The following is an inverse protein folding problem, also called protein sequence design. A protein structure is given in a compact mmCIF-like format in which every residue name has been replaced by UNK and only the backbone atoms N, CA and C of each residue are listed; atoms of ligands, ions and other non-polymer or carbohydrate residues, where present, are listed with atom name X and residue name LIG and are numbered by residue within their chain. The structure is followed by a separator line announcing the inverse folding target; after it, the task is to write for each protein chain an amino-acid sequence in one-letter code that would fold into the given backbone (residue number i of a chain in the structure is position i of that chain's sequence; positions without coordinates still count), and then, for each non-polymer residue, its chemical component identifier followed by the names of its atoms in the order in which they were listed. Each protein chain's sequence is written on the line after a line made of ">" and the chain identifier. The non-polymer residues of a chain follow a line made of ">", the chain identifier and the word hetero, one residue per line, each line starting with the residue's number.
data_IF_050308721540
#
_entry.id   IF_050308721540
#
_cell.length_a   1.000
_cell.length_b   1.000
_cell.length_c   1.000
_cell.angle_alpha   90.00
_cell.angle_beta   90.00
_cell.angle_gamma   90.00
#
_symmetry.space_group_name_H-M   'P 1'
#
loop_
_entity.id
_entity.type
_entity.pdbx_description
1 polymer ?
#
# COMPACT_ATOMS: atom_id res chain seq x y z
N UNK A 1 24.67 10.13 -12.14
CA UNK A 1 24.13 9.22 -11.26
C UNK A 1 22.56 9.66 -10.86
N UNK A 2 21.71 8.13 -11.15
CA UNK A 2 20.15 8.56 -9.97
C UNK A 2 20.39 7.56 -9.89
N UNK A 3 19.19 7.73 -8.12
CA UNK A 3 19.24 6.93 -7.37
C UNK A 3 17.63 6.66 -6.82
N UNK A 4 17.36 6.38 -5.87
CA UNK A 4 15.80 6.56 -5.13
C UNK A 4 15.64 7.95 -4.82
N UNK A 5 16.99 8.66 -3.95
CA UNK A 5 16.84 9.81 -3.48
C UNK A 5 17.08 11.17 -4.60
N UNK A 6 17.48 10.66 -6.11
CA UNK A 6 17.71 11.75 -6.60
C UNK A 6 18.38 11.73 -7.90
N UNK A 7 19.49 12.66 -8.20
CA UNK A 7 19.86 12.79 -9.60
C UNK A 7 21.19 13.48 -9.28
N UNK A 8 21.81 12.97 -9.50
CA UNK A 8 23.42 13.15 -8.79
C UNK A 8 24.29 13.56 -10.84
N UNK A 9 24.77 14.77 -10.38
CA UNK A 9 25.91 15.15 -11.69
C UNK A 9 27.16 15.49 -11.49
N UNK A 10 28.03 15.24 -12.50
CA UNK A 10 29.44 15.61 -11.70
C UNK A 10 29.80 16.97 -12.34
N UNK A 11 28.71 17.62 -12.82
CA UNK A 11 28.68 18.85 -13.81
C UNK A 11 29.30 18.26 -15.32
N UNK A 12 29.30 19.53 -16.01
CA UNK A 12 29.88 18.92 -17.52
C UNK A 12 31.31 18.70 -17.33
N UNK A 13 31.51 17.89 -18.50
CA UNK A 13 32.90 16.73 -18.87
C UNK A 13 33.17 17.32 -20.52
N UNK A 14 34.35 18.25 -20.43
CA UNK A 14 34.60 18.63 -21.65
C UNK A 14 35.85 17.80 -22.17
N UNK A 15 35.25 16.96 -23.26
CA UNK A 15 36.47 15.97 -24.09
C UNK A 15 37.44 16.75 -24.48
N UNK A 16 37.59 17.77 -24.85
CA UNK A 16 38.59 18.47 -25.42
C UNK A 16 39.82 19.11 -24.31
N UNK A 17 38.87 19.54 -23.35
CA UNK A 17 39.78 19.98 -22.19
C UNK A 17 39.97 19.28 -21.12
N UNK A 18 39.35 17.99 -20.71
CA UNK A 18 39.63 17.22 -20.10
C UNK A 18 39.49 15.82 -20.15
N UNK A 19 40.30 15.36 -20.99
CA UNK A 19 40.65 14.31 -21.11
C UNK A 19 40.73 13.15 -20.31
N UNK A 20 40.94 13.27 -19.16
CA UNK A 20 41.75 12.88 -18.09
C UNK A 20 40.44 12.66 -16.90
N UNK A 21 39.75 13.47 -16.63
CA UNK A 21 37.90 13.05 -16.31
C UNK A 21 37.21 12.02 -16.98
N UNK A 22 37.17 12.43 -18.35
CA UNK A 22 36.40 11.85 -19.48
C UNK A 22 36.72 10.21 -19.01
N UNK A 23 38.25 9.94 -19.45
CA UNK A 23 38.22 8.76 -19.43
C UNK A 23 38.22 7.42 -18.25
N UNK A 24 38.66 8.58 -16.83
CA UNK A 24 38.08 8.02 -15.64
C UNK A 24 36.74 7.74 -15.14
N UNK A 25 35.57 8.88 -16.14
CA UNK A 25 34.17 8.13 -15.83
C UNK A 25 33.90 7.00 -16.19
N UNK A 26 34.79 6.85 -17.61
CA UNK A 26 34.59 5.98 -19.05
C UNK A 26 35.08 4.49 -17.75
N UNK A 27 36.21 4.64 -17.49
CA UNK A 27 36.63 3.57 -17.27
C UNK A 27 36.56 2.62 -15.89
N UNK A 28 35.96 3.96 -14.77
CA UNK A 28 35.27 3.89 -13.96
C UNK A 28 33.83 2.73 -13.99
N UNK A 29 33.09 2.56 -15.05
CA UNK A 29 32.04 2.37 -15.55
C UNK A 29 32.37 0.92 -15.83
N UNK A 30 33.44 0.82 -16.68
CA UNK A 30 33.89 -0.21 -17.17
C UNK A 30 34.65 -1.33 -15.77
N UNK A 31 34.75 -0.89 -15.19
CA UNK A 31 35.43 -1.77 -13.82
C UNK A 31 34.05 -1.94 -12.99
N UNK A 32 33.06 -1.21 -12.55
CA UNK A 32 32.40 -1.49 -11.28
C UNK A 32 31.89 -3.16 -11.79
N UNK A 33 31.60 -3.41 -10.75
CA UNK A 33 31.13 -4.80 -10.27
C UNK A 33 29.36 -4.85 -10.67
N UNK A 34 28.59 -5.61 -10.44
CA UNK A 34 27.29 -5.63 -11.01
C UNK A 34 26.26 -4.69 -9.81
N UNK A 35 27.15 -4.95 -8.04
CA UNK A 35 26.42 -4.38 -7.20
C UNK A 35 26.81 -2.77 -7.29
N UNK A 36 28.29 -2.22 -7.87
CA UNK A 36 28.43 -1.12 -8.17
C UNK A 36 27.70 -0.48 -8.98
N UNK A 37 26.93 -1.01 -9.92
CA UNK A 37 26.72 -0.78 -11.51
C UNK A 37 24.66 -0.60 -10.51
N UNK A 38 24.88 -1.15 -9.14
CA UNK A 38 23.38 -1.22 -8.66
C UNK A 38 22.29 -2.29 -9.02
N UNK A 39 22.71 -3.67 -9.23
CA UNK A 39 22.72 -4.79 -9.93
C UNK A 39 22.02 -5.16 -8.72
N UNK A 40 21.26 -6.24 -8.44
CA UNK A 40 20.20 -6.71 -7.64
C UNK A 40 21.47 -8.24 -7.20
N UNK A 41 22.31 -8.47 -6.39
CA UNK A 41 23.29 -9.73 -6.24
C UNK A 41 22.93 -10.62 -5.77
N UNK A 42 21.50 -10.31 -4.96
CA UNK A 42 21.16 -11.47 -4.00
C UNK A 42 19.94 -12.63 -4.70
N UNK A 43 19.67 -12.33 -6.21
CA UNK A 43 19.14 -12.68 -7.07
C UNK A 43 20.26 -13.61 -7.59
N UNK A 44 20.14 -14.74 -7.78
CA UNK A 44 21.33 -15.56 -8.41
C UNK A 44 20.73 -16.33 -9.57
N UNK A 45 21.54 -16.20 -10.72
CA UNK A 45 21.03 -17.32 -12.33
C UNK A 45 21.67 -18.31 -12.06
N UNK A 46 21.13 -19.59 -11.93
CA UNK A 46 21.43 -20.49 -11.91
C UNK A 46 20.45 -21.54 -12.83
N UNK A 47 21.32 -22.16 -13.90
CA UNK A 47 20.85 -22.63 -15.20
C UNK A 47 19.72 -21.91 -15.44
N UNK A 48 19.29 -20.65 -15.98
CA UNK A 48 18.39 -19.74 -16.79
C UNK A 48 17.46 -19.90 -15.15
N UNK A 49 17.69 -20.43 -14.07
CA UNK A 49 16.63 -20.22 -12.82
C UNK A 49 16.77 -19.12 -12.09
N UNK A 50 15.68 -18.08 -11.87
CA UNK A 50 16.59 -17.19 -10.59
C UNK A 50 16.08 -17.22 -9.27
N UNK A 51 16.98 -17.79 -8.39
CA UNK A 51 17.12 -18.27 -7.18
C UNK A 51 17.49 -17.54 -6.31
N UNK A 52 16.71 -17.20 -5.37
CA UNK A 52 17.10 -16.32 -3.69
C UNK A 52 17.59 -17.49 -2.44
N UNK A 53 18.87 -17.08 -2.22
CA UNK A 53 18.85 -17.31 -0.44
C UNK A 53 18.18 -16.99 0.63
N UNK A 54 17.45 -17.52 1.72
CA UNK A 54 16.63 -17.00 2.79
C UNK A 54 17.37 -17.43 4.23
N UNK A 55 17.25 -16.79 4.67
CA UNK A 55 17.07 -17.80 6.25
C UNK A 55 15.49 -17.41 6.96
N UNK A 56 15.11 -18.15 6.96
CA UNK A 56 13.79 -18.48 8.08
C UNK A 56 14.19 -17.49 9.56
N UNK A 57 13.06 -16.93 9.29
CA UNK A 57 13.66 -15.96 10.82
C UNK A 57 12.49 -16.98 11.94
N UNK A 58 12.09 -17.63 12.38
CA UNK A 58 11.71 -18.88 12.96
C UNK A 58 12.23 -20.10 13.53
N UNK A 59 12.99 -20.42 12.05
CA UNK A 59 13.51 -21.68 12.44
C UNK A 59 15.10 -22.11 12.50
N UNK A 60 15.76 -20.63 11.81
CA UNK A 60 17.15 -20.22 11.36
C UNK A 60 17.48 -21.08 10.39
N UNK A 61 16.93 -21.60 9.81
CA UNK A 61 17.07 -22.61 8.28
C UNK A 61 17.40 -21.84 7.24
N UNK A 62 18.30 -22.32 6.48
CA UNK A 62 18.56 -21.85 5.41
C UNK A 62 17.82 -22.46 4.34
N UNK A 63 17.52 -21.68 3.38
CA UNK A 63 16.07 -22.04 2.02
C UNK A 63 16.62 -21.54 0.65
N UNK A 64 16.37 -22.11 -0.40
CA UNK A 64 16.33 -21.98 -1.44
C UNK A 64 14.95 -21.83 -2.43
N UNK A 65 14.91 -20.35 -3.21
CA UNK A 65 13.37 -20.30 -3.35
C UNK A 65 14.14 -19.75 -5.16
N UNK A 66 13.08 -20.65 -5.34
CA UNK A 66 12.74 -20.11 -7.05
C UNK A 66 11.79 -18.96 -7.87
N UNK A 67 12.50 -18.21 -8.27
CA UNK A 67 11.32 -16.93 -8.38
C UNK A 67 10.76 -16.58 -9.92
N UNK A 68 9.72 -16.35 -9.98
CA UNK A 68 9.55 -16.09 -11.33
C UNK A 68 9.93 -14.92 -11.66
N UNK A 69 11.16 -14.70 -12.96
CA UNK A 69 12.01 -13.78 -13.01
C UNK A 69 11.19 -12.41 -13.67
N UNK A 70 10.01 -12.58 -13.78
CA UNK A 70 9.21 -11.01 -14.42
C UNK A 70 8.45 -10.76 -13.46
N UNK A 71 8.76 -10.22 -12.73
CA UNK A 71 8.43 -9.01 -11.35
C UNK A 71 6.59 -9.48 -11.74
N UNK A 72 6.09 -9.17 -10.53
CA UNK A 72 4.29 -8.90 -10.31
C UNK A 72 4.42 -7.84 -10.24
N UNK A 73 5.10 -6.58 -9.35
CA UNK A 73 5.27 -5.25 -9.35
C UNK A 73 6.90 -4.48 -9.54
N UNK A 74 6.56 -3.85 -10.61
CA UNK A 74 7.81 -3.32 -10.82
C UNK A 74 7.65 -1.43 -10.21
N UNK A 75 8.29 -0.52 -9.66
CA UNK A 75 8.63 0.72 -9.48
C UNK A 75 8.24 1.52 -10.94
N UNK A 76 7.07 2.13 -10.86
CA UNK A 76 7.11 3.58 -12.09
C UNK A 76 7.89 4.43 -12.40
N UNK A 77 8.08 4.78 -10.61
CA UNK A 77 9.08 5.78 -10.50
C UNK A 77 10.94 5.66 -10.22
N UNK A 78 11.41 6.66 -10.73
CA UNK A 78 12.58 6.32 -9.91
C UNK A 78 12.90 6.92 -8.51
N UNK A 79 12.07 8.27 -7.54
CA UNK A 79 11.87 8.51 -6.85
C UNK A 79 10.90 7.57 -5.81
N UNK A 80 10.71 6.72 -5.97
CA UNK A 80 9.79 6.12 -4.61
C UNK A 80 10.59 5.21 -4.32
N UNK A 81 9.61 4.30 -3.43
CA UNK A 81 10.16 3.05 -2.50
C UNK A 81 11.01 2.36 -2.99
N UNK A 82 10.31 1.96 -4.43
CA UNK A 82 11.07 0.85 -5.30
C UNK A 82 10.99 -0.20 -5.20
N UNK A 83 9.34 -0.29 -4.41
CA UNK A 83 8.50 -1.84 -4.67
C UNK A 83 9.17 -2.45 -5.75
N UNK A 84 9.70 -4.05 -5.77
CA UNK A 84 9.35 -4.89 -6.80
C UNK A 84 8.81 -6.10 -5.93
N UNK A 85 8.05 -7.17 -6.39
CA UNK A 85 7.78 -8.02 -5.94
C UNK A 85 7.76 -9.30 -6.79
N UNK A 86 8.20 -10.40 -6.36
CA UNK A 86 8.21 -11.16 -7.59
C UNK A 86 7.66 -12.72 -6.40
N UNK A 87 6.70 -13.85 -7.46
CA UNK A 87 6.09 -14.73 -6.91
C UNK A 87 6.96 -15.80 -6.62
N UNK A 88 6.63 -16.97 -5.87
CA UNK A 88 7.75 -17.65 -6.11
C UNK A 88 6.93 -18.98 -7.37
N UNK A 89 8.07 -19.58 -8.02
CA UNK A 89 7.52 -20.59 -8.79
C UNK A 89 6.51 -21.95 -7.95
N UNK A 90 5.99 -22.26 -6.93
CA UNK A 90 5.67 -23.10 -6.47
C UNK A 90 4.08 -22.46 -5.55
N UNK A 91 4.14 -21.15 -6.06
CA UNK A 91 2.90 -20.41 -5.67
C UNK A 91 3.13 -20.14 -4.21
N UNK A 92 3.91 -20.29 -3.15
CA UNK A 92 3.84 -20.20 -1.73
C UNK A 92 4.23 -19.15 -1.48
N UNK A 93 5.13 -18.51 -1.88
CA UNK A 93 6.14 -17.19 -1.32
C UNK A 93 5.92 -15.65 -2.23
N UNK A 94 5.55 -14.91 -1.70
CA UNK A 94 5.43 -13.69 -2.05
C UNK A 94 6.98 -12.78 -1.41
N UNK A 95 8.06 -12.38 -2.94
CA UNK A 95 9.42 -11.73 -2.33
C UNK A 95 8.80 -10.08 -2.48
N UNK A 96 9.00 -9.44 -1.61
CA UNK A 96 9.02 -7.71 -1.95
C UNK A 96 10.22 -7.10 -1.17
N UNK A 97 10.72 -6.44 -2.05
CA UNK A 97 12.16 -5.75 -2.27
C UNK A 97 11.37 -3.84 -2.26
N UNK A 98 12.10 -3.28 -1.50
CA UNK A 98 11.84 -1.69 -1.10
C UNK A 98 12.80 -1.01 -0.52
N UNK A 99 12.73 0.05 -0.33
CA UNK A 99 13.74 0.85 0.20
C UNK A 99 12.40 1.77 1.33
N UNK A 100 13.23 1.41 2.70
CA UNK A 100 12.31 1.80 3.98
C UNK A 100 13.09 3.19 4.62
N UNK A 101 12.69 4.01 5.47
CA UNK A 101 13.45 5.25 5.67
C UNK A 101 13.47 4.66 7.01
N UNK A 102 14.22 4.51 7.92
CA UNK A 102 14.62 3.83 9.40
C UNK A 102 14.18 4.60 10.50
N UNK A 103 13.38 5.55 9.85
CA UNK A 103 12.27 6.33 10.92
C UNK A 103 11.13 5.55 11.44
N UNK A 104 10.73 5.05 12.32
CA UNK A 104 9.42 4.31 12.96
C UNK A 104 9.54 2.96 12.54
N UNK A 105 8.50 2.11 13.21
CA UNK A 105 8.81 0.69 13.34
C UNK A 105 8.83 -0.01 11.64
N UNK A 106 9.32 -0.96 10.98
CA UNK A 106 9.32 -1.67 9.83
C UNK A 106 8.19 -2.08 10.01
N UNK A 107 8.14 -2.97 8.24
CA UNK A 107 7.04 -3.45 8.36
C UNK A 107 7.25 -4.92 8.52
N UNK A 108 8.86 -5.63 8.66
CA UNK A 108 9.27 -6.47 9.37
C UNK A 108 8.92 -6.67 10.73
N UNK A 109 8.97 -5.29 11.51
CA UNK A 109 8.70 -5.69 12.93
C UNK A 109 6.99 -5.49 13.31
N UNK A 110 6.16 -4.65 12.85
CA UNK A 110 4.86 -5.29 12.67
C UNK A 110 4.80 -6.42 12.11
N UNK A 111 5.06 -7.07 11.53
CA UNK A 111 4.38 -8.57 10.65
C UNK A 111 4.96 -9.56 11.96
N UNK A 112 6.53 -9.05 12.47
CA UNK A 112 6.36 -10.11 13.60
C UNK A 112 5.90 -10.08 14.82
N UNK A 113 5.25 -9.03 14.82
CA UNK A 113 4.27 -8.74 16.30
C UNK A 113 2.98 -9.38 15.79
N UNK A 114 2.73 -9.62 14.66
CA UNK A 114 1.31 -9.70 14.03
C UNK A 114 1.47 -11.41 14.74
N UNK A 115 2.32 -11.74 14.17
CA UNK A 115 2.57 -13.33 14.34
C UNK A 115 1.80 -13.78 15.31
N UNK A 116 1.11 -14.65 16.04
CA UNK A 116 0.42 -15.91 14.88
C UNK A 116 -1.22 -15.28 14.71
N UNK A 117 -1.30 -14.37 13.84
CA UNK A 117 -2.84 -13.45 13.41
C UNK A 117 -3.18 -14.45 11.95
N UNK A 118 -4.97 -15.11 12.52
CA UNK A 118 -5.09 -15.40 11.26
C UNK A 118 -5.95 -14.19 10.17
N UNK A 119 -5.85 -14.34 9.14
CA UNK A 119 -6.16 -13.26 8.05
C UNK A 119 -5.77 -12.36 7.79
N UNK A 120 -4.59 -12.52 8.30
CA UNK A 120 -2.65 -11.32 7.61
C UNK A 120 -1.61 -12.38 7.63
N UNK A 121 -0.85 -11.44 6.29
CA UNK A 121 0.23 -12.67 5.83
C UNK A 121 1.26 -13.08 6.79
N UNK A 122 1.37 -14.24 6.89
CA UNK A 122 3.03 -14.55 7.58
C UNK A 122 4.03 -14.19 6.78
N UNK A 123 5.58 -13.24 8.08
CA UNK A 123 6.58 -13.32 7.73
C UNK A 123 7.14 -14.68 7.57
N UNK A 124 8.25 -14.93 6.80
CA UNK A 124 8.96 -16.11 6.72
C UNK A 124 10.13 -15.96 6.56
N UNK A 125 10.53 -14.35 5.85
CA UNK A 125 12.03 -14.18 6.15
C UNK A 125 12.49 -12.50 6.12
N UNK A 126 13.32 -12.50 6.77
CA UNK A 126 13.83 -10.94 6.70
C UNK A 126 15.09 -10.40 6.28
N UNK A 127 15.34 -9.62 5.12
CA UNK A 127 17.29 -9.72 5.12
C UNK A 127 17.18 -7.68 5.09
N UNK A 128 18.07 -7.46 5.29
CA UNK A 128 18.88 -6.06 5.08
C UNK A 128 19.81 -6.42 4.03
N UNK A 129 19.32 -5.72 2.64
CA UNK A 129 20.43 -6.00 1.07
C UNK A 129 21.59 -4.82 1.28
N UNK A 130 20.95 -3.68 1.67
CA UNK A 130 21.74 -2.53 1.46
C UNK A 130 21.62 -1.24 2.80
N UNK A 131 22.48 -0.55 3.45
CA UNK A 131 21.90 0.12 4.04
C UNK A 131 22.81 1.59 3.06
N UNK A 132 22.22 2.48 3.20
CA UNK A 132 22.43 3.59 2.12
C UNK A 132 23.26 4.79 2.77
N UNK A 133 23.37 4.63 4.34
CA UNK A 133 24.63 5.31 4.65
C UNK A 133 26.13 5.93 4.05
N UNK A 134 26.50 3.99 3.16
CA UNK A 134 27.30 3.61 3.06
C UNK A 134 27.65 4.55 1.20
N UNK A 135 26.74 4.85 0.48
CA UNK A 135 26.60 5.62 -0.58
C UNK A 135 26.55 6.98 -0.30
N UNK A 136 26.40 7.61 0.82
CA UNK A 136 26.32 8.72 1.05
C UNK A 136 27.64 9.26 1.57
N UNK A 137 27.87 8.58 2.50
CA UNK A 137 29.90 9.19 2.69
C UNK A 137 31.17 9.02 1.31
N UNK A 138 30.49 8.11 0.17
CA UNK A 138 30.93 8.53 -1.37
C UNK A 138 30.77 9.88 -1.49
N UNK A 139 29.66 10.61 -1.38
CA UNK A 139 29.41 11.54 -2.05
C UNK A 139 28.97 13.12 -0.92
N UNK A 140 29.94 12.80 0.06
CA UNK A 140 30.23 13.93 1.13
C UNK A 140 30.99 15.06 0.82
N UNK A 141 31.46 14.75 -0.48
CA UNK A 141 32.32 16.05 -0.94
C UNK A 141 31.55 16.78 -2.23
N UNK A 142 30.99 16.44 -2.56
CA UNK A 142 29.93 17.28 -3.35
C UNK A 142 28.75 17.96 -3.07
N UNK A 143 28.55 19.51 -3.09
CA UNK A 143 27.08 20.24 -2.72
C UNK A 143 26.58 20.16 -3.42
N UNK A 144 25.66 19.76 -2.77
CA UNK A 144 24.10 19.61 -3.51
C UNK A 144 23.90 21.18 -4.35
N UNK A 145 23.77 20.76 -5.61
CA UNK A 145 23.14 21.89 -6.59
C UNK A 145 21.73 21.95 -6.74
N UNK A 146 20.98 23.01 -6.48
CA UNK A 146 19.61 22.97 -6.45
C UNK A 146 19.32 23.24 -7.97
N UNK A 147 17.86 22.48 -8.65
CA UNK A 147 17.54 23.03 -9.67
C UNK A 147 16.36 23.47 -9.37
N UNK A 148 16.22 24.82 -9.62
CA UNK A 148 14.78 25.24 -9.95
C UNK A 148 14.14 25.13 -11.19
N UNK A 149 12.98 24.08 -10.57
CA UNK A 149 12.43 24.10 -11.93
C UNK A 149 11.32 25.57 -11.80
N UNK A 150 11.59 25.96 -12.71
CA UNK A 150 10.40 27.22 -13.02
C UNK A 150 8.91 26.85 -13.21
N UNK A 151 8.10 27.96 -12.93
CA UNK A 151 6.56 27.83 -12.60
C UNK A 151 6.00 26.85 -13.84
N UNK A 152 6.37 27.30 -15.44
CA UNK A 152 6.04 26.34 -16.64
C UNK A 152 6.25 25.03 -16.33
N UNK A 153 7.34 24.51 -15.62
CA UNK A 153 7.32 23.19 -15.28
C UNK A 153 6.42 22.65 -14.34
N UNK A 154 5.54 22.99 -13.66
CA UNK A 154 4.30 22.97 -12.65
C UNK A 154 2.84 22.00 -13.61
N UNK A 155 3.18 22.49 -15.04
CA UNK A 155 1.75 21.57 -16.02
C UNK A 155 2.09 19.72 -16.39
N UNK A 156 2.81 19.66 -15.19
CA UNK A 156 3.17 18.01 -15.19
C UNK A 156 2.67 17.59 -13.98
N UNK A 157 1.48 17.75 -13.36
CA UNK A 157 1.11 16.91 -12.54
C UNK A 157 0.02 15.99 -12.83
N UNK A 158 0.90 14.42 -13.23
CA UNK A 158 0.48 13.39 -13.78
C UNK A 158 0.43 12.78 -11.82
N UNK A 159 -0.57 12.55 -11.23
CA UNK A 159 -1.39 11.80 -10.58
C UNK A 159 -1.01 10.81 -11.00
N UNK A 160 -0.34 9.84 -10.64
CA UNK A 160 -0.43 8.42 -10.86
C UNK A 160 -1.39 7.93 -9.54
N UNK A 161 -3.00 6.81 -9.77
CA UNK A 161 -3.59 6.54 -8.63
C UNK A 161 -2.67 5.18 -7.68
N UNK A 162 -1.41 4.87 -8.13
CA UNK A 162 -0.62 3.85 -7.50
C UNK A 162 0.07 4.76 -6.47
N UNK A 163 0.21 6.00 -6.35
CA UNK A 163 1.41 6.63 -5.25
C UNK A 163 0.43 7.09 -4.01
N UNK A 164 1.00 6.81 -3.25
CA UNK A 164 1.05 7.01 -1.48
C UNK A 164 1.16 9.01 -1.69
N UNK A 165 0.14 9.97 -0.55
CA UNK A 165 0.15 11.26 -0.90
C UNK A 165 1.23 11.43 0.04
N UNK A 166 2.24 10.27 0.44
CA UNK A 166 3.33 10.27 1.36
C UNK A 166 4.70 10.70 0.35
N UNK A 167 4.60 10.25 -0.71
CA UNK A 167 5.53 10.54 -1.36
C UNK A 167 5.74 12.14 -2.70
N UNK A 168 4.70 12.49 -2.46
CA UNK A 168 4.08 14.09 -2.69
C UNK A 168 4.82 14.81 -1.90
N UNK A 169 4.55 14.64 -0.88
CA UNK A 169 5.02 15.59 0.45
C UNK A 169 6.60 15.40 0.47
N UNK A 170 7.25 14.57 0.32
CA UNK A 170 8.50 14.85 0.27
C UNK A 170 9.09 15.49 -0.72
N UNK A 171 8.89 15.74 -1.72
CA UNK A 171 9.10 16.63 -3.01
C UNK A 171 8.71 18.30 -2.72
N UNK A 172 8.01 18.54 -1.94
CA UNK A 172 7.47 19.78 -1.65
C UNK A 172 8.23 20.50 -0.27
N UNK A 173 8.64 19.67 0.51
CA UNK A 173 9.99 19.62 1.86
C UNK A 173 11.33 20.05 1.24
N UNK A 174 11.64 19.55 -0.22
CA UNK A 174 12.66 19.78 -0.64
C UNK A 174 12.50 21.48 -1.55
N UNK A 175 11.61 21.81 -1.48
CA UNK A 175 11.43 22.85 -2.80
C UNK A 175 11.44 24.47 -1.67
N UNK A 176 11.51 24.55 -0.54
CA UNK A 176 11.13 25.62 0.61
C UNK A 176 12.28 25.82 1.58
N UNK A 177 13.43 25.91 0.97
CA UNK A 177 14.53 26.59 1.75
C UNK A 177 14.82 27.74 1.48
N UNK A 178 14.24 29.34 1.43
CA UNK A 178 14.98 30.82 1.08
C UNK A 178 16.35 30.38 0.92
N UNK A 179 16.93 31.86 0.30
CA UNK A 179 18.09 31.93 -0.23
C UNK A 179 18.50 32.75 1.30
N UNK A 180 19.73 31.81 1.74
CA UNK A 180 20.44 32.61 2.97
C UNK A 180 20.94 32.13 4.12
N UNK A 181 20.45 30.82 4.52
CA UNK A 181 20.98 29.51 5.48
C UNK A 181 21.56 28.89 4.73
N UNK A 182 22.28 28.04 5.08
CA UNK A 182 23.70 27.15 5.11
C UNK A 182 22.58 25.65 5.37
N UNK A 183 21.57 25.23 5.18
CA UNK A 183 21.06 24.36 6.00
C UNK A 183 21.78 23.33 5.54
N UNK A 184 22.39 22.39 6.53
CA UNK A 184 23.04 21.49 6.71
C UNK A 184 22.10 20.61 6.92
N UNK A 185 21.63 19.37 5.59
CA UNK A 185 20.92 18.38 5.67
C UNK A 185 21.33 17.81 7.02
N UNK A 186 20.16 17.71 7.68
CA UNK A 186 20.19 16.33 8.77
C UNK A 186 20.31 15.13 8.30
N UNK A 187 21.38 14.44 8.09
CA UNK A 187 21.70 13.16 7.62
C UNK A 187 20.99 12.03 8.03
N UNK A 188 19.56 12.74 8.82
CA UNK A 188 19.04 11.49 10.04
C UNK A 188 17.90 10.45 9.02
N UNK A 189 18.06 10.72 7.77
CA UNK A 189 17.25 9.86 6.48
C UNK A 189 18.23 9.02 6.34
N UNK A 190 18.30 7.83 7.17
CA UNK A 190 18.77 6.44 6.48
C UNK A 190 18.15 5.59 5.93
N UNK A 191 18.47 5.51 4.63
CA UNK A 191 17.17 4.18 4.21
C UNK A 191 18.07 3.11 3.97
N UNK A 192 17.05 2.14 3.97
CA UNK A 192 17.43 0.79 4.42
C UNK A 192 16.71 -0.44 2.82
N UNK A 193 17.46 -0.72 1.76
CA UNK A 193 16.93 -1.88 1.04
C UNK A 193 16.92 -2.50 1.70
N UNK A 194 15.32 -3.35 1.93
CA UNK A 194 14.91 -4.42 2.16
C UNK A 194 14.23 -5.51 1.29
N UNK A 195 14.87 -6.68 1.94
CA UNK A 195 14.28 -7.79 1.36
C UNK A 195 12.86 -8.63 2.12
N UNK A 196 12.51 -9.04 2.12
CA UNK A 196 10.99 -9.16 3.05
C UNK A 196 10.35 -10.74 2.14
N UNK A 197 9.84 -11.65 2.43
CA UNK A 197 9.70 -13.21 2.16
C UNK A 197 8.08 -13.13 2.87
N UNK A 198 7.34 -13.45 2.56
CA UNK A 198 5.79 -13.43 2.99
C UNK A 198 5.05 -14.81 2.16
N UNK A 199 4.25 -15.21 3.43
CA UNK A 199 3.31 -16.03 2.93
C UNK A 199 1.96 -16.53 3.51
N UNK A 200 0.64 -16.59 2.96
CA UNK A 200 0.96 -17.66 1.65
C UNK A 200 0.66 -16.31 0.26
N UNK A 201 1.65 -17.02 -0.71
CA UNK A 201 1.17 -16.17 -1.68
C UNK A 201 -0.12 -15.90 -2.17
N UNK A 202 -1.17 -14.46 -2.88
CA UNK A 202 -2.42 -14.97 -3.27
C UNK A 202 -2.92 -13.85 -4.20
N UNK A 203 -3.91 -13.91 -5.17
CA UNK A 203 -4.27 -13.27 -6.15
C UNK A 203 -4.68 -11.90 -5.47
N UNK A 204 -4.58 -11.12 -6.25
CA UNK A 204 -5.17 -9.96 -6.07
C UNK A 204 -6.69 -9.91 -6.36
N UNK A 205 -7.45 -9.04 -5.14
CA UNK A 205 -8.75 -8.87 -5.17
C UNK A 205 -9.47 -8.98 -6.38
N UNK A 206 -9.14 -7.95 -7.73
CA UNK A 206 -9.84 -7.79 -8.92
C UNK A 206 -9.70 -8.82 -9.14
N UNK A 207 -9.00 -10.09 -8.84
CA UNK A 207 -9.16 -11.12 -9.97
C UNK A 207 -10.60 -12.70 -9.02
N UNK A 208 -11.21 -12.07 -8.70
CA UNK A 208 -12.76 -12.33 -7.64
C UNK A 208 -13.68 -13.29 -9.13
N UNK A 209 -13.69 -14.33 -9.30
CA UNK A 209 -14.61 -15.00 -10.37
C UNK A 209 -16.06 -14.76 -10.12
N UNK A 210 -16.81 -14.80 -8.63
CA UNK A 210 -18.04 -14.34 -8.18
C UNK A 210 -17.93 -13.73 -7.04
N UNK A 211 -19.65 -13.11 -6.97
CA UNK A 211 -19.86 -11.90 -5.87
C UNK A 211 -19.78 -12.85 -4.59
N UNK A 212 -20.05 -14.12 -4.33
CA UNK A 212 -20.11 -15.03 -3.19
C UNK A 212 -18.76 -14.63 -2.72
N UNK A 213 -17.27 -15.30 -3.72
CA UNK A 213 -16.18 -14.88 -3.47
C UNK A 213 -15.47 -13.45 -3.17
N UNK A 214 -16.01 -12.67 -3.48
CA UNK A 214 -15.55 -11.51 -2.89
C UNK A 214 -16.20 -11.28 -1.55
N UNK A 215 -17.28 -11.21 -1.25
CA UNK A 215 -17.79 -11.22 -0.22
C UNK A 215 -17.24 -12.05 0.79
N UNK A 216 -17.07 -13.05 0.41
CA UNK A 216 -15.99 -13.64 1.20
C UNK A 216 -15.10 -13.60 1.82
N UNK A 217 -13.68 -12.98 1.23
CA UNK A 217 -12.86 -12.52 1.42
C UNK A 217 -12.69 -10.97 1.88
N UNK A 218 -13.57 -10.43 1.55
CA UNK A 218 -13.71 -9.47 1.62
C UNK A 218 -13.82 -9.44 3.95
N UNK A 219 -14.77 -10.60 3.89
CA UNK A 219 -15.31 -10.41 5.26
C UNK A 219 -13.91 -10.94 6.24
N UNK A 220 -12.85 -11.98 5.78
CA UNK A 220 -12.29 -12.13 6.23
C UNK A 220 -10.99 -11.54 5.96
N UNK A 221 -11.06 -10.99 4.98
CA UNK A 221 -9.81 -9.66 5.70
C UNK A 221 -10.10 -8.63 6.92
N UNK A 222 -11.44 -8.81 6.87
CA UNK A 222 -12.02 -7.27 7.65
C UNK A 222 -11.74 -8.18 9.33
N UNK A 223 -12.43 -9.80 9.06
CA UNK A 223 -11.86 -10.11 9.85
C UNK A 223 -10.37 -10.63 11.14
N UNK A 224 -9.10 -10.86 9.95
CA UNK A 224 -7.90 -10.42 10.41
C UNK A 224 -7.74 -8.97 10.46
N UNK A 225 -8.28 -8.04 10.18
CA UNK A 225 -7.88 -6.42 10.14
C UNK A 225 -8.64 -6.66 12.13
N UNK A 226 -9.47 -6.74 12.40
CA UNK A 226 -10.38 -7.11 13.80
C UNK A 226 -9.28 -8.06 14.50
N UNK A 227 -8.00 -8.88 14.48
CA UNK A 227 -7.65 -9.57 15.21
C UNK A 227 -5.82 -8.43 15.25
N UNK A 228 -5.92 -7.61 14.06
CA UNK A 228 -4.67 -7.32 14.32
C UNK A 228 -4.81 -6.26 14.94
N UNK A 229 -5.69 -5.31 15.19
CA UNK A 229 -6.18 -3.94 15.91
C UNK A 229 -6.48 -4.77 17.28
N UNK A 230 -7.09 -5.68 17.69
CA UNK A 230 -7.66 -5.81 19.12
C UNK A 230 -6.68 -6.99 19.72
N UNK A 231 -6.25 -7.79 19.17
CA UNK A 231 -5.18 -8.47 19.85
C UNK A 231 -3.92 -8.09 19.79
N UNK A 232 -3.37 -7.21 18.86
CA UNK A 232 -2.33 -6.18 18.50
C UNK A 232 -1.79 -4.97 18.59
N UNK A 233 -3.28 -4.22 18.77
CA UNK A 233 -3.10 -2.70 18.56
C UNK A 233 -2.70 -1.79 17.42
N UNK A 234 -2.65 -2.75 16.33
CA UNK A 234 -2.10 -2.29 15.41
C UNK A 234 -3.45 -2.27 14.00
N UNK A 235 -3.23 -0.73 13.91
CA UNK A 235 -3.97 -0.14 12.67
C UNK A 235 -3.34 -0.21 11.57
N UNK A 236 -3.75 -0.66 10.23
CA UNK A 236 -3.50 -1.05 9.14
C UNK A 236 -3.13 0.42 8.15
N UNK A 237 -3.78 1.76 8.46
CA UNK A 237 -3.93 2.40 7.77
C UNK A 237 -3.90 3.23 6.09
N UNK A 238 -3.43 1.80 5.58
CA UNK A 238 -3.69 1.45 3.93
C UNK A 238 -4.45 0.33 3.30
N UNK A 239 -6.12 0.32 3.94
CA UNK A 239 -7.09 -0.93 3.67
C UNK A 239 -7.47 -0.33 2.02
N UNK A 240 -6.82 -1.14 1.13
CA UNK A 240 -7.41 -0.95 -0.20
C UNK A 240 -7.50 -2.39 -1.03
N UNK A 241 -7.40 -2.38 -2.34
CA UNK A 241 -7.91 -3.74 -2.87
C UNK A 241 -6.73 -3.95 -3.57
N UNK A 242 -5.58 -3.45 -3.44
CA UNK A 242 -4.32 -4.18 -3.72
C UNK A 242 -3.77 -4.97 -2.22
N UNK A 243 -3.83 -4.48 -0.98
CA UNK A 243 -3.97 -4.93 -0.12
C UNK A 243 -4.37 -6.35 0.49
N UNK A 244 -5.52 -6.60 -0.35
CA UNK A 244 -6.27 -7.83 0.35
C UNK A 244 -6.04 -8.97 -0.98
N UNK A 245 -5.49 -9.91 -0.40
CA UNK A 245 -5.23 -11.12 -1.80
C UNK A 245 -6.50 -12.23 -1.11
N UNK A 246 -6.61 -12.91 -2.43
CA UNK A 246 -7.35 -14.42 -2.27
C UNK A 246 -5.91 -15.15 -2.06
N UNK A 247 -6.89 -16.02 -0.83
CA UNK A 247 -5.76 -17.32 -0.49
C UNK A 247 -6.07 -18.36 -0.71
N UNK A 248 -5.75 -19.66 -0.73
CA UNK A 248 -6.14 -21.12 -0.60
C UNK A 248 -6.17 -21.42 1.07
N UNK A 249 -7.85 -21.94 1.59
CA UNK A 249 -7.30 -21.86 2.89
C UNK A 249 -7.00 -23.13 3.37
N UNK A 250 -6.08 -23.29 4.72
CA UNK A 250 -5.17 -24.29 5.19
C UNK A 250 -6.01 -24.68 6.51
N UNK A 251 -5.33 -26.08 6.57
CA UNK A 251 -6.17 -26.69 7.98
C UNK A 251 -5.74 -25.83 9.51
N UNK A 252 -4.62 -24.71 9.06
CA UNK A 252 -4.11 -23.65 10.29
C UNK A 252 -5.08 -22.49 10.08
N UNK A 253 -5.08 -22.07 8.55
CA UNK A 253 -5.90 -20.27 8.30
C UNK A 253 -6.82 -21.04 7.68
N UNK A 254 -8.17 -20.76 8.18
CA UNK A 254 -9.49 -21.19 6.79
C UNK A 254 -9.95 -19.86 5.72
N UNK A 255 -9.09 -18.96 6.64
CA UNK A 255 -9.40 -17.37 5.67
C UNK A 255 -9.33 -17.69 4.45
N UNK A 256 -10.16 -17.56 3.18
CA UNK A 256 -9.83 -16.78 1.49
C UNK A 256 -9.29 -15.41 1.59
N UNK A 257 -9.62 -14.77 2.38
CA UNK A 257 -9.19 -13.37 2.35
C UNK A 257 -7.91 -12.86 3.60
N UNK A 258 -7.06 -12.48 2.88
CA UNK A 258 -5.81 -11.69 3.70
C UNK A 258 -5.60 -10.51 3.12
N UNK A 259 -5.05 -9.71 4.47
CA UNK A 259 -4.55 -8.61 4.51
C UNK A 259 -2.50 -8.81 4.60
N UNK A 260 -2.12 -7.88 3.42
CA UNK A 260 -0.82 -7.35 3.50
C UNK A 260 -0.36 -5.84 3.49
N UNK A 261 1.07 -6.03 3.43
CA UNK A 261 1.61 -4.91 3.53
C UNK A 261 1.11 -3.56 4.87
N UNK A 262 2.00 -3.95 5.80
CA UNK A 262 1.88 -3.16 6.88
C UNK A 262 3.12 -1.97 6.74
N UNK A 263 3.51 -1.69 6.05
CA UNK A 263 4.30 -0.58 5.50
C UNK A 263 3.88 0.64 6.45
N UNK A 264 2.45 1.07 5.82
CA UNK A 264 2.12 2.28 6.60
C UNK A 264 1.21 2.07 7.85
N UNK A 265 1.13 0.18 8.65
CA UNK A 265 0.88 0.34 9.89
C UNK A 265 0.76 0.93 10.73
N UNK A 266 0.35 1.11 11.94
CA UNK A 266 0.53 2.00 13.38
C UNK A 266 0.35 1.20 14.47
N UNK A 267 1.29 1.04 15.38
CA UNK A 267 1.37 0.22 16.95
C UNK A 267 0.51 1.43 18.01
N UNK A 268 -0.21 1.11 18.22
CA UNK A 268 -0.69 2.06 19.31
C UNK A 268 -0.22 2.15 20.53
N UNK A 269 0.65 1.11 20.82
CA UNK A 269 1.81 0.59 21.84
C UNK A 269 2.47 2.02 21.93
N UNK A 270 2.68 2.56 20.79
CA UNK A 270 3.94 3.10 20.86
C UNK A 270 3.19 4.72 20.67
N UNK A 271 2.92 5.44 21.80
CA UNK A 271 2.57 6.43 21.41
C UNK A 271 3.81 7.58 21.14
N UNK A 272 4.56 7.61 21.42
CA UNK A 272 6.01 8.67 20.47
C UNK A 272 5.70 8.71 19.45
N UNK A 273 6.11 7.18 18.75
CA UNK A 273 6.07 7.26 17.13
C UNK A 273 4.31 7.51 16.62
N UNK A 274 3.27 7.39 17.16
CA UNK A 274 1.95 7.57 16.87
C UNK A 274 2.01 8.92 16.52
N UNK A 275 2.80 9.99 17.35
CA UNK A 275 2.46 11.16 17.26
C UNK A 275 3.60 12.10 16.02
N UNK A 276 4.45 11.00 15.57
CA UNK A 276 5.40 11.35 13.95
C UNK A 276 4.73 10.55 12.91
N UNK A 277 3.87 10.48 12.86
CA UNK A 277 2.95 9.73 11.86
C UNK A 277 1.86 10.29 11.96
N UNK A 278 1.71 11.75 11.64
CA UNK A 278 0.19 12.75 11.46
C UNK A 278 -0.23 12.77 10.05
N UNK A 279 0.49 12.31 8.92
CA UNK A 279 -0.11 12.79 8.13
C UNK A 279 -1.26 11.68 7.53
N UNK A 280 -2.32 12.10 6.67
CA UNK A 280 -3.19 10.65 6.36
C UNK A 280 -2.17 9.70 4.99
N UNK A 281 -1.93 8.69 4.45
CA UNK A 281 -1.28 7.74 3.92
C UNK A 281 -2.40 6.64 3.31
N UNK A 282 -2.42 6.33 2.21
CA UNK A 282 -2.77 5.22 1.74
C UNK A 282 -3.39 5.83 -0.21
N UNK A 283 -4.16 4.63 -0.39
CA UNK A 283 -4.66 5.25 -1.86
C UNK A 283 -5.91 6.34 -1.68
N UNK A 284 -6.12 7.82 -2.38
CA UNK A 284 -7.44 8.53 -1.72
C UNK A 284 -8.81 7.75 -1.96
N UNK A 285 -9.21 7.11 -3.32
CA UNK A 285 -9.90 5.95 -3.83
C UNK A 285 -10.76 5.67 -2.42
N UNK A 286 -9.74 4.90 -1.50
CA UNK A 286 -10.27 3.96 -0.62
C UNK A 286 -10.28 4.54 0.91
N UNK A 287 -9.71 5.45 1.06
CA UNK A 287 -9.46 7.10 1.95
C UNK A 287 -10.45 6.95 3.15
N UNK A 288 -10.96 6.94 4.52
CA UNK A 288 -12.28 7.64 5.00
C UNK A 288 -12.21 9.40 4.72
N UNK A 289 -13.09 9.87 5.08
CA UNK A 289 -13.55 11.19 4.72
C UNK A 289 -12.54 12.16 5.92
N UNK A 290 -12.23 11.74 7.57
CA UNK A 290 -11.32 11.94 8.16
C UNK A 290 -9.87 12.58 7.59
N UNK A 291 -9.09 11.48 7.69
CA UNK A 291 -7.54 11.17 6.36
C UNK A 291 -7.67 12.25 4.80
N UNK A 292 -8.97 12.21 4.35
CA UNK A 292 -9.02 13.13 2.90
C UNK A 292 -9.21 15.09 3.89
N UNK A 293 -9.83 14.41 5.12
CA UNK A 293 -10.15 15.91 5.03
C UNK A 293 -8.91 16.85 5.59
N UNK A 294 -8.27 15.68 6.62
CA UNK A 294 -6.93 16.04 7.28
C UNK A 294 -5.81 16.34 6.38
N UNK A 295 -5.21 15.85 4.40
CA UNK A 295 -4.39 16.09 3.59
C UNK A 295 -5.66 17.44 3.35
N UNK A 296 -6.37 18.00 3.18
CA UNK A 296 -6.61 19.35 2.80
C UNK A 296 -6.32 20.89 3.90
N UNK A 297 -5.97 20.61 5.24
CA UNK A 297 -5.62 21.03 5.44
C UNK A 297 -4.50 22.14 5.40
N UNK A 298 -4.15 23.20 5.79
CA UNK A 298 -3.31 23.72 5.56
C UNK A 298 -1.92 23.54 6.03
N UNK A 299 -0.67 23.46 5.44
CA UNK A 299 0.31 22.87 5.95
C UNK A 299 0.44 23.48 7.73
N UNK A 300 0.89 25.16 7.95
CA UNK A 300 0.75 25.20 9.03
C UNK A 300 -0.24 24.75 10.33
N UNK A 301 -0.94 23.72 9.97
CA UNK A 301 -2.05 22.94 10.67
C UNK A 301 -1.21 21.42 10.85
N UNK A 302 -0.84 21.25 9.72
CA UNK A 302 -0.79 19.65 9.88
C UNK A 302 -0.15 18.77 11.67
N UNK A 303 -0.03 19.94 12.56
CA UNK A 303 0.27 19.69 13.85
C UNK A 303 -0.96 19.30 14.65
N UNK A 304 -1.91 19.82 13.84
CA UNK A 304 -3.50 19.54 14.43
C UNK A 304 -3.85 18.13 14.43
N UNK A 305 -3.53 17.06 15.66
CA UNK A 305 -3.96 15.73 15.49
C UNK A 305 -4.89 15.14 14.47
N UNK A 306 -4.62 14.18 13.31
CA UNK A 306 -4.80 13.32 12.77
C UNK A 306 -4.92 11.86 13.73
N UNK A 307 -5.72 11.42 14.08
CA UNK A 307 -5.44 10.18 15.17
C UNK A 307 -5.75 9.15 13.81
N UNK A 308 -5.24 8.08 14.00
CA UNK A 308 -5.40 6.58 12.57
C UNK A 308 -6.46 5.83 13.55
N UNK A 309 -7.40 5.47 13.37
CA UNK A 309 -8.23 5.04 13.81
C UNK A 309 -8.95 4.07 13.02
N UNK A 310 -9.23 2.75 13.66
CA UNK A 310 -9.95 1.56 13.32
C UNK A 310 -10.78 1.92 12.36
N UNK A 311 -11.85 3.04 12.89
CA UNK A 311 -12.98 3.62 12.10
C UNK A 311 -12.53 3.75 10.52
N UNK A 312 -11.27 4.68 10.94
CA UNK A 312 -11.25 5.03 9.24
C UNK A 312 -10.95 3.77 8.22
N UNK A 313 -10.36 2.30 8.96
CA UNK A 313 -10.14 1.34 7.99
C UNK A 313 -11.01 0.48 7.69
N UNK A 314 -12.04 0.58 9.14
CA UNK A 314 -13.72 0.10 8.29
C UNK A 314 -14.26 0.98 7.49
N UNK A 315 -14.08 2.26 7.50
CA UNK A 315 -14.91 3.13 6.29
C UNK A 315 -13.71 2.80 4.75
N UNK A 316 -12.54 2.50 5.35
CA UNK A 316 -11.92 2.11 3.89
C UNK A 316 -12.20 0.91 3.25
N UNK A 317 -12.47 -0.19 4.00
CA UNK A 317 -13.26 -1.41 3.58
C UNK A 317 -14.80 -1.50 2.99
N UNK A 318 -15.37 -0.40 3.20
CA UNK A 318 -16.72 -0.10 2.76
C UNK A 318 -16.32 0.46 1.70
N UNK A 319 -15.24 1.37 1.10
CA UNK A 319 -15.29 1.79 -0.43
C UNK A 319 -14.50 1.03 -0.85
N UNK A 320 -13.46 -0.16 -0.46
CA UNK A 320 -13.61 -1.36 -1.25
C UNK A 320 -14.47 -2.06 -1.79
N UNK A 321 -15.19 -2.57 -0.45
CA UNK A 321 -16.91 -2.94 -0.99
C UNK A 321 -17.49 -2.51 -2.18
N UNK A 322 -17.97 -0.90 -2.34
CA UNK A 322 -18.34 -0.33 -3.07
C UNK A 322 -17.56 -0.08 -4.23
N UNK A 323 -16.32 -0.05 -4.67
CA UNK A 323 -15.57 -0.20 -6.01
C UNK A 323 -16.02 -1.54 -6.17
N UNK A 324 -15.86 -2.86 -5.65
CA UNK A 324 -16.19 -4.16 -6.07
C UNK A 324 -17.29 -4.42 -6.73
N UNK A 325 -18.36 -3.82 -6.08
CA UNK A 325 -19.97 -3.73 -6.41
C UNK A 325 -19.87 -2.94 -7.81
N UNK A 326 -19.51 -1.26 -8.12
CA UNK A 326 -19.38 -0.73 -8.88
C UNK A 326 -18.35 -1.71 -10.08
N UNK A 327 -17.44 -1.79 -9.87
CA UNK A 327 -16.67 -2.00 -11.13
C UNK A 327 -16.32 -3.62 -11.60
N UNK A 328 -16.50 -4.24 -10.78
CA UNK A 328 -16.11 -5.82 -10.60
C UNK A 328 -17.53 -6.41 -11.47
N UNK A 329 -17.35 -7.68 -12.05
CA UNK A 329 -18.29 -8.30 -13.12
C UNK A 329 -18.73 -7.51 -14.30
N UNK A 330 -18.51 -6.70 -14.80
CA UNK A 330 -19.29 -5.87 -15.79
C UNK A 330 -18.75 -6.68 -17.47
N UNK A 331 -20.15 -6.47 -17.97
CA UNK A 331 -20.03 -6.85 -19.18
C UNK A 331 -19.36 -5.52 -19.70
N UNK A 332 -18.11 -6.59 -20.48
CA UNK A 332 -17.52 -5.71 -21.37
C UNK A 332 -17.83 -4.40 -22.37
N UNK A 333 -19.02 -4.41 -22.97
CA UNK A 333 -19.62 -4.43 -24.25
C UNK A 333 -20.45 -3.54 -23.39
N UNK A 334 -20.85 -2.75 -21.76
CA UNK A 334 -21.47 -1.90 -21.61
C UNK A 334 -20.65 -0.98 -20.96
N UNK A 335 -21.31 0.72 -20.80
CA UNK A 335 -20.23 1.66 -20.53
C UNK A 335 -19.80 1.21 -19.33
N UNK A 336 -18.42 2.25 -19.43
CA UNK A 336 -17.05 1.92 -18.06
C UNK A 336 -18.24 2.44 -17.16
N UNK A 337 -18.54 1.98 -16.07
CA UNK A 337 -18.42 2.91 -14.57
C UNK A 337 -17.77 2.20 -13.51
N UNK A 338 -16.98 3.60 -12.98
CA UNK A 338 -16.12 3.53 -12.04
C UNK A 338 -16.52 4.56 -11.24
N UNK A 339 -15.75 4.58 -9.92
CA UNK A 339 -15.41 5.88 -8.66
C UNK A 339 -14.45 6.38 -8.95
N UNK A 340 -14.07 6.71 -10.30
CA UNK A 340 -12.53 7.61 -10.48
C UNK A 340 -12.85 9.42 -9.99
N UNK A 341 -14.34 9.10 -10.37
CA UNK A 341 -14.61 10.48 -9.40
C UNK A 341 -14.44 10.90 -8.19
N UNK A 342 -13.77 9.79 -7.06
CA UNK A 342 -13.37 9.72 -6.12
C UNK A 342 -12.16 9.80 -6.04
N UNK A 343 -10.76 9.92 -7.43
CA UNK A 343 -9.47 9.88 -6.71
C UNK A 343 -9.13 10.59 -8.27
N UNK A 344 -9.63 11.93 -8.31
CA UNK A 344 -9.10 12.78 -9.87
C UNK A 344 -8.13 14.05 -9.40
N UNK A 345 -7.32 14.60 -10.21
CA UNK A 345 -6.36 15.53 -9.56
C UNK A 345 -6.74 16.87 -8.26
N UNK A 346 -8.05 16.28 -8.38
CA UNK A 346 -8.34 17.59 -7.20
C UNK A 346 -9.17 17.00 -5.81
N UNK A 347 -8.43 16.97 -4.72
CA UNK A 347 -8.49 16.92 -3.94
C UNK A 347 -10.19 17.26 -3.34
N UNK A 348 -10.12 17.97 -3.24
CA UNK A 348 -12.04 18.86 -2.98
C UNK A 348 -12.94 18.43 -3.12
N UNK A 349 -12.82 17.89 -4.67
CA UNK A 349 -13.56 17.32 -6.04
C UNK A 349 -13.35 15.84 -5.37
N UNK A 350 -12.57 15.37 -5.06
CA UNK A 350 -12.89 13.94 -4.69
C UNK A 350 -13.32 13.72 -3.12
N UNK A 351 -13.15 14.31 -2.71
CA UNK A 351 -13.76 14.87 -1.09
C UNK A 351 -15.77 14.65 -1.36
N UNK A 352 -15.94 15.91 -2.41
CA UNK A 352 -17.21 16.04 -2.76
C UNK A 352 -18.08 15.08 -3.08
N UNK A 353 -17.45 14.57 -4.36
CA UNK A 353 -18.22 13.81 -4.89
C UNK A 353 -18.39 12.01 -3.90
N UNK A 354 -17.54 12.01 -3.34
CA UNK A 354 -17.58 10.55 -2.27
C UNK A 354 -18.59 11.13 -0.88
N UNK A 355 -18.75 12.28 -0.96
CA UNK A 355 -19.46 12.94 0.46
C UNK A 355 -21.37 12.56 -0.10
N UNK A 356 -21.19 13.31 -1.79
CA UNK A 356 -22.38 13.03 -2.29
C UNK A 356 -22.59 11.57 -2.53
N UNK A 357 -22.34 10.58 -3.16
CA UNK A 357 -22.56 9.65 -3.60
C UNK A 357 -22.79 8.53 -2.22
N UNK A 358 -21.89 8.95 -0.86
CA UNK A 358 -21.86 8.08 0.09
C UNK A 358 -23.10 8.51 1.15
N UNK A 359 -23.00 9.69 1.54
CA UNK A 359 -23.97 10.62 2.28
C UNK A 359 -25.40 10.98 1.66
N UNK A 360 -25.43 11.33 0.79
CA UNK A 360 -26.76 12.14 -0.07
C UNK A 360 -27.48 11.55 -1.05
N UNK A 361 -26.75 10.47 -1.26
CA UNK A 361 -27.09 10.02 -2.91
C UNK A 361 -27.13 8.16 -3.16
N UNK A 362 -27.20 7.52 -2.04
CA UNK A 362 -26.33 6.30 -1.55
C UNK A 362 -27.66 5.54 -2.21
N UNK A 363 -28.64 5.57 -2.34
CA UNK A 363 -29.94 5.04 -2.90
C UNK A 363 -29.27 5.11 -4.48
N UNK A 364 -29.31 6.05 -4.77
CA UNK A 364 -29.25 6.15 -5.85
C UNK A 364 -27.93 5.50 -6.55
N UNK A 365 -26.57 5.54 -6.01
CA UNK A 365 -25.11 4.86 -6.11
C UNK A 365 -25.53 3.65 -5.87
N UNK A 366 -26.39 2.72 -5.80
CA UNK A 366 -26.84 1.05 -5.11
C UNK A 366 -27.51 0.85 -6.32
N UNK A 367 -28.75 1.88 -6.49
CA UNK A 367 -29.64 0.95 -7.66
C UNK A 367 -29.10 1.79 -9.16
N UNK A 368 -28.26 2.46 -9.49
CA UNK A 368 -28.01 2.79 -10.51
C UNK A 368 -26.11 2.52 -11.22
N UNK A 369 -25.43 2.44 -10.02
CA UNK A 369 -23.71 1.71 -10.27
C UNK A 369 -23.47 0.60 -10.08
N UNK A 370 -24.09 0.25 -9.23
CA UNK A 370 -23.82 -1.49 -9.07
C UNK A 370 -23.70 -2.30 -10.03
N UNK A 371 -23.16 -3.01 -10.63
CA UNK A 371 -23.06 -4.25 -11.55
C UNK A 371 -23.97 -5.20 -11.40
N UNK A 372 -24.60 -5.65 -12.78
CA UNK A 372 -25.71 -6.54 -12.57
C UNK A 372 -25.32 -8.04 -11.71
N UNK A 373 -24.02 -8.26 -11.73
CA UNK A 373 -23.49 -9.11 -10.76
C UNK A 373 -23.48 -9.33 -9.04
N UNK A 374 -24.01 -7.80 -9.01
CA UNK A 374 -23.51 -7.69 -7.30
C UNK A 374 -25.06 -7.00 -6.98
N UNK A 375 -26.18 -7.13 -7.93
CA UNK A 375 -27.44 -7.09 -7.40
C UNK A 375 -27.81 -7.84 -5.62
N UNK A 376 -27.26 -8.99 -5.61
CA UNK A 376 -27.37 -9.79 -4.01
C UNK A 376 -26.89 -8.68 -2.95
N UNK A 377 -25.71 -7.94 -3.30
CA UNK A 377 -24.48 -7.34 -2.54
C UNK A 377 -25.58 -5.65 -2.03
N UNK A 378 -26.73 -5.29 -2.61
CA UNK A 378 -27.38 -3.91 -2.63
C UNK A 378 -27.65 -3.85 -1.25
N UNK A 379 -28.10 -5.01 -0.59
CA UNK A 379 -29.28 -4.86 0.90
C UNK A 379 -27.61 -4.29 1.95
N UNK A 380 -26.61 -5.52 1.82
CA UNK A 380 -25.64 -5.22 2.55
C UNK A 380 -24.58 -3.51 2.68
N UNK A 381 -24.87 -3.16 0.69
CA UNK A 381 -24.46 -1.69 0.95
C UNK A 381 -24.84 -1.05 1.78
N UNK A 382 -26.12 -0.81 1.62
CA UNK A 382 -27.17 -0.22 2.65
C UNK A 382 -26.93 -0.42 4.01
N UNK A 383 -27.26 -1.76 4.87
CA UNK A 383 -26.89 -2.02 5.90
C UNK A 383 -25.18 -1.71 6.79
N UNK A 384 -24.02 -1.67 5.65
CA UNK A 384 -23.01 -1.09 6.22
C UNK A 384 -22.78 -0.02 5.82
N UNK A 385 -23.80 1.51 5.10
CA UNK A 385 -23.79 2.36 5.16
C UNK A 385 -24.08 3.23 6.56
N UNK A 386 -25.41 2.47 6.61
CA UNK A 386 -26.20 2.41 7.93
C UNK A 386 -25.25 2.26 8.88
N UNK A 387 -24.47 1.33 9.41
CA UNK A 387 -23.78 0.75 10.48
C UNK A 387 -22.49 1.84 10.55
N UNK A 388 -21.94 2.00 9.50
CA UNK A 388 -20.74 3.35 9.47
C UNK A 388 -21.02 4.76 9.74
N UNK A 389 -22.09 5.02 9.22
CA UNK A 389 -22.09 6.44 9.41
C UNK A 389 -23.82 6.69 9.84
N UNK A 390 -24.38 5.72 10.56
CA UNK A 390 -25.67 6.27 11.31
C UNK A 390 -26.90 7.50 11.20
N UNK A 391 -27.23 7.37 11.97
CA UNK A 391 -28.65 8.60 11.86
C UNK A 391 -27.61 9.86 11.53
N UNK A 392 -26.66 10.33 12.54
CA UNK A 392 -25.34 11.67 12.44
C UNK A 392 -24.69 11.97 11.62
N UNK A 393 -24.52 10.79 10.30
CA UNK A 393 -23.50 10.72 9.39
C UNK A 393 -22.26 10.65 9.42
N UNK A 394 -21.55 10.87 10.89
CA UNK A 394 -20.54 10.84 11.45
C UNK A 394 -20.08 9.46 11.82
N UNK A 395 -18.67 8.73 11.21
CA UNK A 395 -18.11 7.55 11.74
C UNK A 395 -18.31 7.62 13.24
N UNK A 396 -19.08 6.59 13.76
CA UNK A 396 -19.03 6.64 15.38
C UNK A 396 -17.95 5.85 16.48
N UNK A 397 -17.18 6.93 16.64
CA UNK A 397 -16.21 6.77 17.55
C UNK A 397 -16.18 6.75 19.11
N UNK A 398 -16.49 5.40 19.64
CA UNK A 398 -16.35 5.27 21.11
C UNK A 398 -15.21 3.99 21.25
N UNK A 399 -14.76 4.20 22.14
CA UNK A 399 -13.44 3.07 22.48
C UNK A 399 -13.96 1.89 23.22
N UNK A 400 -15.34 2.22 23.61
CA UNK A 400 -16.05 1.03 24.10
C UNK A 400 -16.87 0.18 23.55
N UNK A 401 -17.09 -0.18 22.06
CA UNK A 401 -17.57 -1.02 21.45
C UNK A 401 -16.81 -1.22 20.30
N UNK A 402 -15.40 -1.16 20.04
CA UNK A 402 -15.14 -2.15 19.07
C UNK A 402 -14.78 -3.20 18.69
N UNK A 403 -15.06 -4.32 19.83
CA UNK A 403 -16.45 -5.63 19.38
C UNK A 403 -17.33 -5.50 18.57
N UNK A 404 -18.22 -5.06 19.23
CA UNK A 404 -19.65 -4.41 18.95
C UNK A 404 -19.40 -4.36 17.25
N UNK A 405 -18.71 -2.89 16.93
CA UNK A 405 -18.84 -2.50 15.64
C UNK A 405 -18.43 -3.57 14.31
N UNK A 406 -17.08 -4.34 14.76
CA UNK A 406 -16.65 -4.92 13.94
C UNK A 406 -17.49 -6.75 13.83
N UNK A 407 -18.17 -6.94 14.85
CA UNK A 407 -19.20 -7.90 14.52
C UNK A 407 -20.33 -7.96 14.00
N UNK A 408 -20.95 -6.55 14.17
CA UNK A 408 -21.89 -5.90 13.39
C UNK A 408 -21.90 -5.98 11.83
N UNK A 409 -20.63 -5.97 11.45
CA UNK A 409 -20.37 -5.18 10.13
C UNK A 409 -19.91 -7.07 9.48
N UNK A 410 -19.38 -7.88 10.17
CA UNK A 410 -19.18 -9.28 9.88
C UNK A 410 -20.36 -9.88 9.77
N UNK A 411 -21.22 -9.87 10.92
CA UNK A 411 -22.89 -10.41 10.62
C UNK A 411 -23.59 -9.93 9.44
N UNK A 412 -23.60 -8.62 9.39
CA UNK A 412 -23.97 -7.77 7.85
C UNK A 412 -23.29 -9.11 6.84
N UNK A 413 -22.20 -9.55 6.38
CA UNK A 413 -21.80 -9.93 5.59
C UNK A 413 -22.30 -11.37 5.17
N UNK A 414 -22.07 -12.00 6.65
CA UNK A 414 -22.26 -13.34 6.96
C UNK A 414 -24.47 -13.63 6.51
N UNK A 415 -24.89 -12.72 7.21
CA UNK A 415 -26.45 -13.24 6.74
C UNK A 415 -26.71 -13.06 4.80
N UNK A 416 -25.65 -11.99 3.96
CA UNK A 416 -25.68 -11.79 2.69
C UNK A 416 -25.13 -13.33 2.09
N UNK A 417 -24.39 -14.02 3.12
CA UNK A 417 -23.08 -15.18 1.93
C UNK A 417 -24.28 -15.75 2.43
N UNK A 418 -24.56 -16.19 3.29
CA UNK A 418 -25.44 -17.60 3.77
C UNK A 418 -26.88 -17.29 2.86
N UNK A 419 -27.58 -16.25 2.41
CA UNK A 419 -28.52 -16.33 1.24
C UNK A 419 -28.00 -16.55 -0.13
N UNK A 420 -26.71 -16.01 -0.63
CA UNK A 420 -26.26 -16.34 -1.68
C UNK A 420 -26.19 -18.03 -1.94
N UNK A 421 -25.59 -18.61 -0.76
CA UNK A 421 -25.19 -19.96 -0.68
C UNK A 421 -26.75 -20.53 -0.98
N UNK A 422 -27.61 -20.45 -0.01
CA UNK A 422 -28.91 -21.13 -0.13
C UNK A 422 -29.47 -20.83 -1.49
N UNK A 423 -29.27 -19.70 -2.42
CA UNK A 423 -30.16 -19.69 -3.78
C UNK A 423 -29.17 -20.75 -4.22
N UNK A 424 -27.43 -20.58 -4.34
CA UNK A 424 -27.01 -21.64 -4.89
C UNK A 424 -26.98 -22.86 -5.08
N UNK A 425 -27.38 -23.48 -3.62
CA UNK A 425 -27.92 -24.76 -3.55
C UNK A 425 -29.33 -25.17 -4.06
N UNK A 426 -30.18 -24.51 -3.89
CA UNK A 426 -31.64 -24.34 -4.17
C UNK A 426 -31.80 -24.40 -5.57
N UNK A 427 -30.95 -23.74 -6.74
CA UNK A 427 -30.81 -24.00 -7.96
C UNK A 427 -30.11 -25.34 -8.12
N UNK A 428 -29.66 -25.78 -8.26
CA UNK A 428 -28.47 -26.97 -8.06
C UNK A 428 -29.59 -28.55 -7.70
N UNK A 429 -30.26 -28.03 -6.79
CA UNK A 429 -31.35 -29.14 -6.63
C UNK A 429 -32.56 -29.01 -7.41
N UNK A 430 -32.64 -28.12 -8.15
CA UNK A 430 -33.87 -27.85 -9.03
C UNK A 430 -33.44 -28.46 -10.98
N UNK A 431 -32.37 -28.64 -11.13
CA UNK A 431 -31.95 -29.12 -12.42
C UNK A 431 -31.33 -30.46 -11.90
#
# INVERSE_FOLDING_TARGET
>A
MIDRTGAYSSGYISIENDEQAFVRAISSYLLMSDKELGLDTTIRQVDGRSIIKIVEDESGETKEIEIDPKPLIKPHRLTSRGTTCYRSLDDKYLVKYSWHGILGESETELLKKALPLKGVVNLVASDVIQNYSYHWECLKGFAPRRWHLTPKDQSLNYYDSSDSVFDTERREKYQFAEEGESTVFSVDNEYVFHRVVLSPYGRPLQSCTSVLQFLIVLRDAILGHRSLFIEKEIIHNDISDSNIIIVTPTEYDRSRGMLIDLDHSVALYDRMLSYLIRLPVGKIKFMAFEPLDAIKRPKARWNESFECSYSNDLVSFFNVFLTGCVEYGRDPDLPRMDLDSWCNNRIDENIQNKRNDILENFEELVNKKFSSSFVDAKELGKELQQLLFGLNRKPIEYLQNRYVKYNQIIQAFNKTIGQIEGEIHSKLHRS
#
